data_IF_928748978300
#
_entry.id   IF_928748978300
#
_cell.length_a   1.000
_cell.length_b   1.000
_cell.length_c   1.000
_cell.angle_alpha   90.00
_cell.angle_beta   90.00
_cell.angle_gamma   90.00
#
_symmetry.space_group_name_H-M   'P 1'
#
loop_
_entity.id
_entity.type
_entity.pdbx_description
1 polymer ?
#
# COMPACT_ATOMS: atom_id res chain seq x y z
N UNK A 1 22.81 -21.00 -3.16
CA UNK A 1 22.45 -19.78 -2.32
C UNK A 1 21.36 -18.67 -3.22
N UNK A 2 21.42 -19.07 -4.61
CA UNK A 2 20.75 -18.08 -5.35
C UNK A 2 18.84 -17.63 -5.14
N UNK A 3 18.51 -18.93 -4.66
CA UNK A 3 17.01 -19.29 -4.18
C UNK A 3 17.10 -18.33 -2.93
N UNK A 4 18.14 -17.79 -2.14
CA UNK A 4 18.15 -17.35 -1.27
C UNK A 4 17.76 -15.49 -1.38
N UNK A 5 18.38 -15.06 -2.44
CA UNK A 5 18.38 -13.88 -2.79
C UNK A 5 16.83 -13.31 -3.73
N UNK A 6 16.30 -14.43 -4.63
CA UNK A 6 15.36 -14.11 -4.97
C UNK A 6 14.02 -14.17 -4.19
N UNK A 7 14.10 -14.74 -2.67
CA UNK A 7 13.53 -14.98 -2.42
C UNK A 7 13.02 -13.65 -1.27
N UNK A 8 14.32 -13.34 -0.88
CA UNK A 8 14.76 -11.84 -0.20
C UNK A 8 14.04 -11.03 -0.84
N UNK A 9 14.37 -10.99 -2.02
CA UNK A 9 13.46 -10.07 -2.88
C UNK A 9 12.03 -9.55 -3.10
N UNK A 10 11.51 -10.69 -3.26
CA UNK A 10 10.16 -11.02 -2.69
C UNK A 10 9.61 -10.11 -1.41
N UNK A 11 10.29 -10.92 -0.68
CA UNK A 11 9.51 -10.26 1.27
C UNK A 11 10.06 -8.90 0.78
N UNK A 12 11.17 -8.20 0.52
CA UNK A 12 11.62 -7.18 0.93
C UNK A 12 10.24 -6.58 -0.33
N UNK A 13 10.17 -6.65 -1.11
CA UNK A 13 9.02 -5.71 -2.19
C UNK A 13 8.18 -5.50 -1.50
N UNK A 14 7.62 -6.88 -0.80
CA UNK A 14 6.15 -7.25 -0.02
C UNK A 14 5.85 -6.10 1.03
N UNK A 15 7.25 -6.35 1.83
CA UNK A 15 7.35 -5.31 2.99
C UNK A 15 7.53 -3.86 2.10
N UNK A 16 8.22 -3.35 1.72
CA UNK A 16 7.90 -1.93 1.45
C UNK A 16 6.76 -1.88 1.26
N UNK A 17 6.01 -2.50 -0.17
CA UNK A 17 4.43 -2.19 -0.63
C UNK A 17 3.56 -1.87 0.47
N UNK A 18 4.05 -3.05 1.75
CA UNK A 18 3.03 -2.70 2.83
C UNK A 18 3.26 -1.44 4.24
N UNK A 19 4.91 -0.93 3.74
CA UNK A 19 4.99 0.07 4.64
C UNK A 19 4.46 1.61 4.09
N UNK A 20 4.81 1.15 2.31
CA UNK A 20 3.89 3.01 1.72
C UNK A 20 2.50 2.78 1.71
N UNK A 21 1.85 1.48 2.05
CA UNK A 21 0.36 1.60 2.23
C UNK A 21 0.00 2.25 3.98
N UNK A 22 1.06 1.52 4.50
CA UNK A 22 1.04 2.68 6.08
C UNK A 22 0.55 3.59 5.78
N UNK A 23 2.08 4.13 5.46
CA UNK A 23 2.14 6.07 5.09
C UNK A 23 1.01 6.25 4.46
N UNK A 24 0.69 5.51 3.38
CA UNK A 24 -0.50 6.87 3.09
C UNK A 24 -1.89 6.99 3.89
N UNK A 25 -2.29 5.56 4.47
CA UNK A 25 -3.47 5.99 5.35
C UNK A 25 -2.97 6.49 6.36
N UNK A 26 -2.13 6.83 6.92
CA UNK A 26 -1.22 7.71 8.48
C UNK A 26 -1.63 9.46 7.33
N UNK A 27 -1.01 8.97 6.52
CA UNK A 27 -1.30 10.76 5.88
C UNK A 27 -2.68 11.20 5.68
N UNK A 28 -3.51 10.27 4.42
CA UNK A 28 -4.75 10.60 4.94
C UNK A 28 -5.56 10.88 6.15
N UNK A 29 -5.38 9.58 7.29
CA UNK A 29 -5.58 10.17 8.77
C UNK A 29 -5.15 11.81 9.29
N UNK A 30 -4.19 12.15 8.62
CA UNK A 30 -3.25 13.33 9.78
C UNK A 30 -3.92 14.42 8.81
N UNK A 31 -4.11 14.44 7.20
CA UNK A 31 -4.86 15.18 6.55
C UNK A 31 -6.28 15.79 7.01
N UNK A 32 -6.85 14.68 6.74
CA UNK A 32 -8.26 15.26 7.22
C UNK A 32 -9.05 14.53 8.39
N UNK A 33 -8.19 14.74 9.40
CA UNK A 33 -8.16 14.72 10.95
C UNK A 33 -9.73 15.61 11.65
N UNK A 34 -9.55 16.97 10.79
CA UNK A 34 -10.02 17.88 11.59
C UNK A 34 -11.33 18.05 11.78
N UNK A 35 -12.19 16.95 11.53
CA UNK A 35 -13.93 16.54 11.93
C UNK A 35 -14.33 15.46 11.99
N UNK A 36 -13.39 14.42 12.03
CA UNK A 36 -13.67 13.02 11.89
C UNK A 36 -14.20 12.58 10.47
N UNK A 37 -13.11 12.24 9.94
CA UNK A 37 -13.13 11.27 8.24
C UNK A 37 -14.64 11.79 8.02
N UNK A 38 -14.96 13.13 7.56
CA UNK A 38 -16.58 13.40 7.08
C UNK A 38 -16.38 12.91 5.51
N UNK A 39 -17.62 12.94 4.87
CA UNK A 39 -17.95 12.37 3.42
C UNK A 39 -16.58 12.43 2.99
N UNK A 40 -15.97 13.31 2.20
CA UNK A 40 -14.79 13.56 1.35
C UNK A 40 -13.23 12.78 2.17
N UNK A 41 -13.36 12.58 3.38
CA UNK A 41 -12.11 12.20 3.73
C UNK A 41 -12.51 10.47 4.33
N UNK A 42 -13.32 9.92 4.40
CA UNK A 42 -13.90 8.61 4.33
C UNK A 42 -13.91 7.99 2.46
N UNK A 43 -14.31 8.93 1.53
CA UNK A 43 -14.24 8.67 0.31
C UNK A 43 -12.65 8.29 -0.47
N UNK A 44 -11.64 9.27 -0.27
CA UNK A 44 -10.19 9.39 -0.42
C UNK A 44 -9.65 8.57 0.58
N UNK A 45 -9.91 7.63 2.00
CA UNK A 45 -9.96 6.73 2.46
C UNK A 45 -9.94 5.44 1.60
N UNK A 46 -11.45 5.15 1.00
CA UNK A 46 -11.84 3.91 0.13
C UNK A 46 -11.38 3.83 -0.86
N UNK A 47 -10.82 5.42 -1.60
CA UNK A 47 -10.32 5.71 -2.42
C UNK A 47 -8.72 4.79 -2.50
N UNK A 48 -8.12 5.45 -1.27
CA UNK A 48 -6.74 5.15 -0.90
C UNK A 48 -6.45 3.30 -0.75
N UNK A 49 -7.09 2.86 -0.34
CA UNK A 49 -7.31 1.27 -0.19
C UNK A 49 -7.60 0.47 -1.29
N UNK A 50 -8.56 0.86 -2.44
CA UNK A 50 -8.69 0.35 -3.72
C UNK A 50 -7.19 0.96 -4.60
N UNK A 51 -6.75 2.03 -4.16
CA UNK A 51 -5.37 2.02 -5.20
C UNK A 51 -4.24 1.04 -4.52
N UNK A 52 -4.37 0.92 -2.98
CA UNK A 52 -3.59 0.01 -2.63
C UNK A 52 -3.83 -1.74 -3.48
N UNK A 53 -4.89 -2.07 -3.36
CA UNK A 53 -5.18 -3.73 -4.24
C UNK A 53 -4.55 -3.04 -5.29
N UNK A 54 -4.98 -2.58 -6.36
CA UNK A 54 -4.20 -2.13 -7.59
C UNK A 54 -2.99 -2.47 -7.62
N UNK A 55 -2.57 -1.80 -6.87
CA UNK A 55 -1.12 -1.58 -6.92
C UNK A 55 -0.16 -3.34 -6.35
N UNK A 56 -0.83 -3.88 -5.29
CA UNK A 56 -0.41 -5.22 -5.08
C UNK A 56 -0.48 -6.03 -6.27
N UNK A 57 -2.23 -6.01 -7.02
CA UNK A 57 -1.98 -6.63 -7.80
C UNK A 57 -1.02 -6.67 -9.15
N UNK A 58 -0.62 -5.25 -9.26
CA UNK A 58 0.24 -4.78 -10.36
C UNK A 58 1.72 -5.58 -9.61
N UNK A 59 1.96 -5.46 -8.71
CA UNK A 59 3.43 -5.77 -8.27
C UNK A 59 3.34 -7.67 -7.95
N UNK A 60 2.31 -8.30 -8.17
CA UNK A 60 2.32 -9.58 -8.21
C UNK A 60 2.21 -10.56 -9.31
N UNK A 61 1.79 -8.86 -10.72
CA UNK A 61 1.72 -9.69 -11.89
C UNK A 61 3.69 -9.30 -12.50
N UNK A 62 3.89 -8.25 -11.89
CA UNK A 62 5.52 -7.55 -12.25
C UNK A 62 6.65 -8.58 -11.60
N UNK A 63 5.96 -9.35 -10.20
CA UNK A 63 6.96 -10.54 -9.80
C UNK A 63 7.26 -11.68 -10.10
N UNK A 64 5.82 -11.91 -11.37
CA UNK A 64 5.37 -13.33 -11.88
C UNK A 64 6.20 -13.35 -13.21
N UNK A 65 6.80 -12.24 -13.68
CA UNK A 65 7.69 -12.08 -14.42
C UNK A 65 9.29 -11.90 -14.08
#
# INVERSE_FOLDING_TARGET
MALEAEMRRKILVSVVAVGFFISLIVGVGVTYNNSGLGGTGGLILVGTIALFILAMGVIGVFLNR
#
